data_IF_137510591476
#
_entry.id   IF_137510591476
#
_cell.length_a   1.000
_cell.length_b   1.000
_cell.length_c   1.000
_cell.angle_alpha   90.00
_cell.angle_beta   90.00
_cell.angle_gamma   90.00
#
_symmetry.space_group_name_H-M   'P 1'
#
loop_
_entity.id
_entity.type
_entity.pdbx_description
1 polymer ?
#
# COMPACT_ATOMS: atom_id res chain seq x y z
N UNK A 1 0.45 -4.92 14.67
CA UNK A 1 -0.05 -4.41 13.97
C UNK A 1 1.42 -4.32 12.75
N UNK A 2 2.26 -4.21 12.07
CA UNK A 2 3.54 -4.11 11.88
C UNK A 2 3.18 -3.35 10.42
N UNK A 3 2.36 -3.21 9.44
CA UNK A 3 2.22 -2.34 8.12
C UNK A 3 0.99 -3.01 7.59
N UNK A 4 0.59 -2.80 6.39
CA UNK A 4 -0.87 -3.01 6.11
C UNK A 4 -0.50 -3.23 4.41
N UNK A 5 -1.34 -3.45 3.26
CA UNK A 5 -1.62 -3.99 2.15
C UNK A 5 -2.60 -3.71 1.77
N UNK A 6 -2.97 -2.72 0.53
CA UNK A 6 -4.01 -2.47 0.38
C UNK A 6 -4.29 -2.78 -1.27
N UNK A 7 -5.42 -3.26 -1.44
CA UNK A 7 -5.72 -3.56 -3.07
C UNK A 7 -6.97 -2.67 -3.04
N UNK A 8 -7.10 -2.18 -4.30
CA UNK A 8 -7.42 -1.31 -4.90
C UNK A 8 -8.36 -1.47 -6.66
N UNK A 9 -9.30 -1.13 -7.18
CA UNK A 9 -10.15 -0.73 -8.42
C UNK A 9 -10.15 0.05 -8.35
N UNK A 10 -9.28 0.65 -9.32
CA UNK A 10 -9.52 2.31 -9.89
C UNK A 10 -9.33 2.64 -11.44
N UNK A 11 -10.73 2.70 -11.80
CA UNK A 11 -10.44 2.95 -12.89
C UNK A 11 -10.05 1.97 -13.71
N UNK A 12 -10.87 1.37 -13.48
CA UNK A 12 -10.39 -0.05 -14.46
C UNK A 12 -8.81 -1.24 -14.49
N UNK A 13 -8.06 -0.52 -13.50
CA UNK A 13 -7.10 -1.22 -13.05
C UNK A 13 -6.83 -1.36 -11.78
N UNK A 14 -6.29 -2.90 -11.16
CA UNK A 14 -6.17 -3.06 -10.39
C UNK A 14 -4.86 -2.50 -9.57
N UNK A 15 -5.05 -1.70 -8.25
CA UNK A 15 -3.87 -0.91 -7.93
C UNK A 15 -3.67 -1.92 -6.30
N UNK A 16 -2.23 -1.84 -6.17
CA UNK A 16 -2.03 -2.35 -4.81
C UNK A 16 -0.98 -1.10 -4.42
N UNK A 17 -1.28 -0.89 -3.13
CA UNK A 17 -0.21 0.11 -2.31
C UNK A 17 -0.43 -0.84 -0.60
N UNK A 18 0.96 -0.32 -0.42
CA UNK A 18 1.49 -0.71 1.06
C UNK A 18 2.24 0.39 2.00
N UNK A 19 1.76 0.02 3.58
CA UNK A 19 2.73 0.88 4.28
C UNK A 19 3.43 -0.04 5.14
N UNK A 20 4.21 0.34 5.71
CA UNK A 20 5.49 -0.45 6.77
C UNK A 20 5.48 0.44 7.93
N UNK A 21 5.44 0.46 9.22
CA UNK A 21 6.04 1.23 10.28
C UNK A 21 7.57 1.09 10.32
N UNK A 22 8.17 2.25 10.33
CA UNK A 22 9.94 2.69 10.44
C UNK A 22 10.57 1.42 11.03
N UNK A 23 10.33 0.81 12.37
CA UNK A 23 10.91 0.26 12.88
C UNK A 23 11.11 -1.06 12.20
N UNK A 24 10.46 -1.31 11.58
CA UNK A 24 10.53 -2.56 10.67
C UNK A 24 11.01 -2.88 9.44
N UNK A 25 11.59 -1.71 8.70
CA UNK A 25 12.09 -1.27 7.84
C UNK A 25 13.32 -2.09 7.47
N UNK A 26 14.10 -2.46 6.61
CA UNK A 26 14.80 -3.18 6.02
C UNK A 26 14.80 -4.84 6.32
N UNK A 27 13.63 -5.17 7.17
CA UNK A 27 13.63 -6.57 7.09
C UNK A 27 13.07 -7.61 6.23
N UNK A 28 13.13 -7.65 5.42
CA UNK A 28 12.13 -8.05 4.46
C UNK A 28 10.60 -8.19 3.81
N UNK A 29 10.37 -7.66 5.22
CA UNK A 29 8.62 -8.02 5.83
C UNK A 29 7.75 -7.49 4.58
N UNK A 30 8.24 -6.17 4.10
CA UNK A 30 7.24 -5.60 2.82
C UNK A 30 7.68 -6.55 1.72
N UNK A 31 8.45 -7.40 1.30
CA UNK A 31 8.54 -7.86 -0.14
C UNK A 31 8.37 -9.07 0.33
N UNK A 32 8.24 -9.81 1.19
CA UNK A 32 7.70 -11.27 1.81
C UNK A 32 5.61 -11.16 1.16
N UNK A 33 5.71 -10.21 2.37
CA UNK A 33 3.86 -9.72 2.52
C UNK A 33 3.23 -9.22 1.01
N UNK A 34 3.98 -8.04 -0.09
CA UNK A 34 3.73 -7.79 -1.29
C UNK A 34 3.93 -8.97 -2.44
N UNK A 35 4.77 -10.14 -1.91
CA UNK A 35 4.98 -11.07 -2.76
C UNK A 35 3.85 -12.31 -3.05
N UNK A 36 3.52 -12.60 -1.48
CA UNK A 36 2.39 -13.53 -1.11
C UNK A 36 0.98 -13.01 -1.39
N UNK A 37 0.56 -11.84 -1.60
CA UNK A 37 -0.17 -10.88 -1.71
C UNK A 37 -0.32 -10.99 -3.43
N UNK A 38 0.96 -10.89 -3.91
CA UNK A 38 0.64 -11.00 -5.61
C UNK A 38 0.29 -12.39 -6.17
N UNK A 39 1.05 -13.40 -5.43
CA UNK A 39 0.42 -14.71 -5.59
C UNK A 39 -0.54 -15.00 -5.86
N UNK A 40 -1.13 -14.77 -4.60
CA UNK A 40 -2.31 -14.91 -4.23
C UNK A 40 -3.55 -14.59 -4.77
N UNK A 41 -3.48 -13.22 -5.21
CA UNK A 41 -4.17 -12.50 -6.44
C UNK A 41 -4.38 -13.08 -7.96
N UNK A 42 -3.04 -13.47 -7.99
CA UNK A 42 -3.22 -13.78 -9.30
C UNK A 42 -3.52 -15.48 -9.77
N UNK A 43 -3.38 -16.38 -8.74
CA UNK A 43 -4.02 -17.13 -8.20
C UNK A 43 -5.72 -17.33 -8.56
N UNK A 44 -6.50 -16.71 -7.47
CA UNK A 44 -7.80 -16.17 -7.38
C UNK A 44 -8.83 -15.10 -8.14
N UNK A 45 -7.66 -14.29 -8.99
CA UNK A 45 -8.42 -13.51 -10.01
C UNK A 45 -7.89 -13.62 -11.58
N UNK A 46 -8.19 -13.18 -12.27
CA UNK A 46 -8.27 -13.35 -13.78
C UNK A 46 -6.84 -11.85 -14.60
N UNK A 47 -6.48 -11.40 -13.24
CA UNK A 47 -6.30 -10.13 -13.39
C UNK A 47 -4.74 -10.20 -14.04
N UNK A 48 -4.54 -9.22 -15.58
CA UNK A 48 -3.19 -9.40 -15.86
C UNK A 48 -2.39 -9.02 -16.07
N UNK A 49 -2.54 -7.70 -14.57
CA UNK A 49 -1.90 -6.73 -14.34
C UNK A 49 -1.84 -6.05 -13.37
N UNK A 50 -1.32 -5.58 -11.93
CA UNK A 50 -1.88 -4.53 -11.07
C UNK A 50 -0.52 -3.73 -11.01
N UNK A 51 -1.04 -2.33 -10.64
CA UNK A 51 -0.47 -1.38 -10.70
C UNK A 51 -0.09 -0.80 -9.12
N UNK A 52 1.29 -1.13 -9.09
CA UNK A 52 2.30 0.15 -7.53
C UNK A 52 1.55 0.65 -7.54
N UNK A 53 1.24 1.46 -6.34
CA UNK A 53 1.17 3.10 -6.32
C UNK A 53 2.02 3.19 -4.56
N UNK A 54 2.51 4.15 -5.14
CA UNK A 54 3.46 4.81 -3.78
C UNK A 54 2.12 5.67 -2.84
N UNK A 55 1.57 5.11 -1.60
CA UNK A 55 0.86 5.97 -1.04
C UNK A 55 1.18 6.85 -0.34
N UNK A 56 1.79 8.03 -0.71
CA UNK A 56 2.46 9.03 -0.13
C UNK A 56 1.50 9.67 0.77
N UNK A 57 1.59 9.64 1.75
CA UNK A 57 0.94 10.68 3.44
C UNK A 57 0.89 12.04 3.08
N UNK A 58 0.42 13.07 2.81
CA UNK A 58 0.67 14.04 2.78
C UNK A 58 1.26 14.60 4.48
N UNK A 59 2.53 15.15 4.09
CA UNK A 59 3.03 15.79 5.59
C UNK A 59 2.67 17.23 5.56
N UNK A 60 1.98 17.14 6.78
CA UNK A 60 1.89 18.77 7.40
C UNK A 60 2.96 18.81 8.42
N UNK A 61 4.27 19.45 8.01
CA UNK A 61 4.89 19.83 9.36
C UNK A 61 5.81 19.02 10.31
N UNK A 62 6.88 18.93 11.00
CA UNK A 62 7.79 19.48 10.46
C UNK A 62 9.16 18.29 10.21
N UNK A 63 10.22 18.44 10.19
CA UNK A 63 11.44 17.62 9.45
C UNK A 63 12.22 16.30 10.05
N UNK A 64 11.63 16.05 11.45
CA UNK A 64 11.74 15.04 12.19
C UNK A 64 10.97 13.62 12.59
N UNK A 65 9.87 13.49 11.75
CA UNK A 65 8.28 12.95 12.06
C UNK A 65 7.83 12.36 10.81
N UNK A 66 8.82 11.76 9.94
CA UNK A 66 8.62 11.17 8.83
C UNK A 66 8.51 9.85 8.77
N UNK A 67 7.23 9.49 9.38
CA UNK A 67 6.65 8.07 9.20
C UNK A 67 5.12 7.78 9.88
N UNK A 68 4.17 7.83 9.27
CA UNK A 68 2.98 7.48 9.31
C UNK A 68 2.36 7.84 7.79
N UNK A 69 1.54 7.09 7.30
CA UNK A 69 -0.10 6.40 7.62
C UNK A 69 -1.12 7.40 6.57
N UNK A 70 -1.93 6.91 5.93
CA UNK A 70 -2.12 6.48 4.66
C UNK A 70 -3.35 8.09 4.83
N UNK A 71 -4.01 9.00 3.93
CA UNK A 71 -4.35 10.06 4.25
C UNK A 71 -5.84 9.70 3.16
N UNK A 72 -5.99 8.60 2.19
CA UNK A 72 -7.04 8.76 1.52
C UNK A 72 -8.57 8.57 1.93
N UNK A 73 -9.14 8.32 3.18
CA UNK A 73 -10.26 7.92 3.55
C UNK A 73 -11.10 9.02 3.32
N UNK A 74 -10.78 10.36 3.53
CA UNK A 74 -11.67 11.27 4.37
C UNK A 74 -12.28 12.50 2.48
N UNK A 75 -12.53 11.87 1.44
CA UNK A 75 -13.67 12.59 0.35
C UNK A 75 -13.29 11.99 -1.03
N UNK A 76 -14.44 11.01 -0.73
CA UNK A 76 -15.20 10.84 -2.28
C UNK A 76 -16.23 10.71 -1.87
N UNK A 77 -17.05 12.03 -1.32
CA UNK A 77 -18.10 12.62 -1.51
C UNK A 77 -18.14 14.24 -1.66
N UNK A 78 -18.47 15.35 -2.39
CA UNK A 78 -19.61 14.88 -3.19
C UNK A 78 -18.97 14.86 -4.71
#
# INVERSE_FOLDING_TARGET
>A
MIGVIVLRELHDALRIGYWQGEPFWGRGFKSEALGATLCWLFEVTDVSSVRAEVLQGRPALPSWRRNSGFPWLEKALP
#
